data_IF_723309533687
#
_entry.id   IF_723309533687
#
_cell.length_a   1.000
_cell.length_b   1.000
_cell.length_c   1.000
_cell.angle_alpha   90.00
_cell.angle_beta   90.00
_cell.angle_gamma   90.00
#
_symmetry.space_group_name_H-M   'P 1'
#
loop_
_entity.id
_entity.type
_entity.pdbx_description
1 polymer ?
#
# COMPACT_ATOMS: atom_id res chain seq x y z
N UNK A 1 -5.85 -1.92 -14.20
CA UNK A 1 -3.83 -2.14 -14.57
C UNK A 1 -3.70 -3.20 -13.38
N UNK A 2 -2.40 -4.00 -14.10
CA UNK A 2 -1.78 -5.04 -12.53
C UNK A 2 -0.81 -3.98 -11.51
N UNK A 3 -1.33 -4.66 -10.44
CA UNK A 3 -0.67 -3.77 -9.65
C UNK A 3 0.49 -4.03 -8.96
N UNK A 4 1.79 -3.00 -9.24
CA UNK A 4 3.25 -3.53 -8.79
C UNK A 4 2.97 -4.70 -7.40
N UNK A 5 2.87 -4.41 -7.02
CA UNK A 5 2.74 -5.22 -5.58
C UNK A 5 2.19 -6.19 -5.70
N UNK A 6 0.92 -6.66 -6.73
CA UNK A 6 0.32 -8.12 -6.22
C UNK A 6 1.47 -8.81 -7.69
N UNK A 7 2.32 -7.98 -8.62
CA UNK A 7 3.17 -8.80 -9.53
C UNK A 7 4.15 -9.49 -8.89
N UNK A 8 4.89 -8.64 -7.69
CA UNK A 8 5.78 -9.20 -7.19
C UNK A 8 5.72 -10.24 -5.57
N UNK A 9 4.41 -9.94 -5.05
CA UNK A 9 4.41 -11.23 -4.81
C UNK A 9 3.42 -12.29 -5.39
N UNK A 10 3.02 -12.47 -6.61
CA UNK A 10 3.05 -13.48 -7.11
C UNK A 10 3.98 -14.02 -7.88
N UNK A 11 5.11 -12.90 -7.94
CA UNK A 11 6.62 -13.70 -8.19
C UNK A 11 7.24 -14.79 -7.24
N UNK A 12 6.83 -13.95 -5.90
CA UNK A 12 7.39 -14.42 -4.79
C UNK A 12 7.20 -15.98 -4.41
N UNK A 13 5.76 -15.95 -4.00
CA UNK A 13 4.73 -17.31 -4.52
C UNK A 13 5.49 -17.98 -5.35
N UNK A 14 5.53 -17.86 -6.52
CA UNK A 14 5.66 -18.52 -7.53
C UNK A 14 7.55 -19.17 -7.63
N UNK A 15 8.00 -18.53 -6.45
CA UNK A 15 9.51 -18.81 -6.55
C UNK A 15 9.59 -19.64 -5.28
N UNK A 16 9.07 -19.50 -4.49
CA UNK A 16 8.76 -19.95 -3.06
C UNK A 16 7.84 -21.60 -3.47
N UNK A 17 7.26 -21.54 -4.61
CA UNK A 17 6.39 -22.93 -5.14
C UNK A 17 7.20 -24.32 -5.78
N UNK A 18 7.58 -25.49 -5.09
CA UNK A 18 8.18 -26.55 -5.88
C UNK A 18 7.05 -27.31 -6.15
N UNK A 19 5.90 -27.33 -5.99
CA UNK A 19 5.21 -28.29 -6.87
C UNK A 19 5.06 -28.03 -8.36
N UNK A 20 4.58 -29.57 -9.08
CA UNK A 20 4.89 -30.18 -10.22
C UNK A 20 3.71 -29.08 -10.66
N UNK A 21 2.97 -28.73 -10.06
CA UNK A 21 1.61 -27.62 -10.89
C UNK A 21 1.27 -26.41 -10.95
N UNK A 22 1.32 -25.68 -11.70
CA UNK A 22 1.38 -24.11 -12.29
C UNK A 22 -0.02 -23.64 -11.64
N UNK A 23 -0.39 -22.91 -10.30
CA UNK A 23 -0.86 -21.99 -9.93
C UNK A 23 -1.30 -21.50 -10.30
N UNK A 24 -2.20 -20.85 -10.18
CA UNK A 24 -2.95 -19.14 -10.66
C UNK A 24 -2.41 -17.64 -9.11
N UNK A 25 -1.01 -17.78 -8.67
CA UNK A 25 -0.43 -16.83 -8.22
C UNK A 25 -0.77 -15.17 -8.06
N UNK A 26 -1.74 -15.12 -9.48
CA UNK A 26 -2.08 -13.64 -9.64
C UNK A 26 -3.55 -14.09 -8.82
N UNK A 27 -4.07 -14.61 -8.67
CA UNK A 27 -5.36 -15.01 -7.82
C UNK A 27 -4.91 -15.18 -6.45
N UNK A 28 -3.56 -15.34 -5.49
CA UNK A 28 -3.14 -15.51 -4.63
C UNK A 28 -2.56 -14.33 -4.05
N UNK A 29 -1.70 -13.94 -5.14
CA UNK A 29 -1.40 -12.39 -4.53
C UNK A 29 -2.59 -11.45 -4.48
N UNK A 30 -3.71 -11.48 -5.49
CA UNK A 30 -4.86 -10.64 -4.52
C UNK A 30 -5.31 -10.81 -3.97
N UNK A 31 -5.54 -12.29 -3.21
CA UNK A 31 -6.18 -13.09 -1.58
C UNK A 31 -5.01 -12.18 -0.62
N UNK A 32 -3.73 -12.74 -0.80
CA UNK A 32 -2.92 -11.63 -0.03
C UNK A 32 -3.13 -10.37 0.47
N UNK A 33 -3.06 -9.44 -0.85
CA UNK A 33 -3.71 -8.35 -0.32
C UNK A 33 -4.80 -8.00 0.06
N UNK A 34 -5.80 -8.78 -0.25
CA UNK A 34 -7.14 -8.11 0.35
C UNK A 34 -6.86 -8.64 1.86
N UNK A 35 -6.45 -9.65 1.86
CA UNK A 35 -6.36 -10.10 3.87
C UNK A 35 -5.47 -9.11 4.21
N UNK A 36 -4.56 -8.66 4.06
CA UNK A 36 -3.26 -7.24 5.01
C UNK A 36 -4.79 -6.45 5.00
N UNK A 37 -5.09 -6.28 4.09
CA UNK A 37 -6.21 -4.63 4.18
C UNK A 37 -7.34 -5.10 4.86
N UNK A 38 -7.95 -6.25 5.29
CA UNK A 38 -9.11 -7.17 6.28
C UNK A 38 -8.35 -7.00 7.43
N UNK A 39 -7.24 -7.20 7.77
CA UNK A 39 -6.08 -7.13 9.27
C UNK A 39 -6.27 -5.82 9.34
N UNK A 40 -6.18 -4.61 8.54
CA UNK A 40 -5.81 -3.22 9.01
C UNK A 40 -4.56 -2.40 8.65
N UNK A 41 -3.72 -3.46 7.60
CA UNK A 41 -2.53 -3.17 6.86
C UNK A 41 -2.74 -2.87 5.64
N UNK A 42 -1.74 -1.47 5.13
CA UNK A 42 -2.06 -1.14 3.92
C UNK A 42 -0.42 -1.37 3.32
N UNK A 43 0.15 -1.66 1.99
CA UNK A 43 1.00 -1.91 1.41
C UNK A 43 1.41 -1.03 0.53
N UNK A 44 2.50 0.09 1.00
CA UNK A 44 3.12 1.53 0.73
C UNK A 44 4.41 1.10 0.39
N UNK A 45 4.50 2.27 -1.08
CA UNK A 45 6.14 2.02 -1.38
C UNK A 45 6.70 2.91 -0.26
N UNK A 46 8.08 2.52 0.06
CA UNK A 46 9.10 2.97 0.98
C UNK A 46 9.36 4.58 0.86
N UNK A 47 9.18 5.01 -0.16
CA UNK A 47 9.32 6.72 -0.13
C UNK A 47 7.93 7.04 -0.88
N UNK A 48 7.06 7.99 -0.13
CA UNK A 48 6.12 8.66 -1.17
C UNK A 48 6.72 8.96 -2.42
N UNK A 49 5.45 8.99 -3.43
CA UNK A 49 5.54 9.55 -4.50
C UNK A 49 5.19 11.19 -3.73
N UNK A 50 6.00 11.75 -4.87
CA UNK A 50 5.46 13.22 -4.92
C UNK A 50 4.35 13.98 -4.77
N UNK A 51 3.92 13.54 -5.69
CA UNK A 51 1.96 14.01 -5.97
C UNK A 51 1.32 13.47 -4.08
N UNK A 52 1.63 12.49 -4.05
CA UNK A 52 0.54 11.94 -2.45
C UNK A 52 1.59 13.06 -1.50
N UNK A 53 2.49 13.68 -1.53
CA UNK A 53 3.42 14.77 -0.24
C UNK A 53 2.68 15.56 -0.43
N UNK A 54 2.27 16.34 -1.72
CA UNK A 54 1.69 17.69 -2.37
C UNK A 54 0.29 17.49 -1.66
N UNK A 55 -0.68 16.28 -1.78
CA UNK A 55 -1.60 16.06 -1.66
C UNK A 55 -2.11 15.88 -0.44
N UNK A 56 -0.93 15.56 0.96
CA UNK A 56 -1.26 15.48 2.04
C UNK A 56 -0.40 16.72 2.44
N UNK A 57 0.21 17.69 1.99
CA UNK A 57 0.16 18.87 2.51
C UNK A 57 -1.04 19.87 1.72
N UNK A 58 -1.86 19.94 1.62
CA UNK A 58 -3.00 20.57 1.16
C UNK A 58 -3.72 20.03 2.16
N UNK A 59 -4.02 18.75 2.11
CA UNK A 59 -5.41 18.41 2.94
C UNK A 59 -5.19 18.43 4.20
N UNK A 60 -3.96 18.08 4.71
CA UNK A 60 -4.10 17.87 6.49
C UNK A 60 -4.04 19.61 6.91
N UNK A 61 -5.50 19.71 8.14
CA UNK A 61 -5.38 20.71 8.76
C UNK A 61 -4.18 21.52 9.25
N UNK A 62 -3.73 22.83 8.50
CA UNK A 62 -2.61 23.20 9.12
C UNK A 62 -3.62 24.48 10.64
N UNK A 63 -3.06 24.59 11.67
CA UNK A 63 -3.25 25.02 13.04
C UNK A 63 -2.71 24.40 14.17
N UNK A 64 -3.65 24.76 15.27
CA UNK A 64 -2.83 24.27 16.39
C UNK A 64 -3.31 23.37 16.94
N UNK A 65 -2.31 21.92 15.98
CA UNK A 65 -2.97 21.30 16.50
C UNK A 65 -1.51 20.26 17.48
N UNK A 66 -0.98 19.28 18.36
CA UNK A 66 -0.01 19.28 19.05
C UNK A 66 0.65 18.40 18.49
N UNK A 67 1.87 18.46 17.85
CA UNK A 67 3.10 17.89 16.92
C UNK A 67 2.22 16.23 17.03
N UNK A 68 2.27 15.41 17.64
CA UNK A 68 1.84 14.47 17.77
C UNK A 68 0.73 13.93 17.38
N UNK A 69 -0.49 15.13 17.04
CA UNK A 69 -1.47 14.73 16.69
C UNK A 69 -1.57 15.02 15.26
N UNK A 70 -0.65 15.99 14.33
CA UNK A 70 -0.02 16.29 13.31
C UNK A 70 0.34 15.02 12.38
N UNK A 71 1.64 14.12 13.51
CA UNK A 71 2.37 12.84 12.83
C UNK A 71 1.18 11.94 12.51
N UNK A 72 0.31 12.07 13.46
CA UNK A 72 -0.46 10.73 13.20
C UNK A 72 -1.48 11.38 12.09
N UNK A 73 -1.84 12.19 11.96
CA UNK A 73 -3.06 12.62 10.78
C UNK A 73 -2.45 12.70 9.91
N UNK A 74 -0.77 13.45 9.14
CA UNK A 74 -0.47 13.45 8.02
C UNK A 74 -0.07 11.76 7.83
N UNK A 75 0.46 11.02 8.60
CA UNK A 75 0.41 9.24 8.12
C UNK A 75 -0.97 8.54 8.24
N UNK A 76 -1.50 8.99 8.54
CA UNK A 76 -3.23 8.44 8.02
C UNK A 76 -3.79 8.50 6.81
N UNK A 77 -3.09 10.11 6.64
CA UNK A 77 -3.87 10.99 5.46
C UNK A 77 -2.69 9.50 4.25
N UNK A 78 -1.50 10.28 4.49
CA UNK A 78 -0.71 10.07 3.20
C UNK A 78 -1.46 7.64 3.15
N UNK A 79 -1.15 7.13 4.19
CA UNK A 79 -1.25 5.75 4.29
C UNK A 79 -2.88 5.88 3.53
N UNK A 80 -4.03 6.68 3.69
CA UNK A 80 -5.36 6.44 3.41
C UNK A 80 -5.04 6.47 1.64
N UNK A 81 -4.57 7.37 1.53
CA UNK A 81 -4.59 7.94 -0.19
C UNK A 81 -3.57 7.25 -1.00
N UNK A 82 -2.26 6.27 -0.17
CA UNK A 82 -1.19 5.93 -1.19
C UNK A 82 -2.10 5.35 -2.51
N UNK A 83 -2.27 4.35 -2.58
CA UNK A 83 -3.05 3.74 -3.46
C UNK A 83 -3.44 4.71 -4.36
N UNK A 84 -3.73 5.71 -4.53
CA UNK A 84 -4.80 6.66 -5.96
C UNK A 84 -2.55 7.12 -6.59
N UNK A 85 -1.77 7.23 -5.98
CA UNK A 85 -0.39 7.62 -6.40
C UNK A 85 0.33 6.50 -6.53
N UNK A 86 0.06 5.50 -6.03
CA UNK A 86 0.75 4.12 -6.72
C UNK A 86 0.21 3.49 -7.65
N UNK A 87 0.82 4.15 -8.88
CA UNK A 87 -0.20 3.27 -9.95
C UNK A 87 0.79 2.03 -10.16
#
# INVERSE_FOLDING_TARGET
>A
MPQPIQDTIALAIKNADKSWFNEDYSKQAKAVVEALRKAGFEVVPVKPPDELVTYASENIPMGRLRPTDFIRTMYSTMVANARKFVT
#
